data_IF_779386435278
#
_entry.id   IF_779386435278
#
_cell.length_a   1.000
_cell.length_b   1.000
_cell.length_c   1.000
_cell.angle_alpha   90.00
_cell.angle_beta   90.00
_cell.angle_gamma   90.00
#
_symmetry.space_group_name_H-M   'P 1'
#
loop_
_entity.id
_entity.type
_entity.pdbx_description
1 polymer ?
#
# COMPACT_ATOMS: atom_id res chain seq x y z
N UNK A 1 50.44 -53.97 -10.77
CA UNK A 1 48.86 -53.72 -11.30
C UNK A 1 48.02 -53.36 -10.26
N UNK A 2 47.82 -52.09 -10.16
CA UNK A 2 47.08 -51.19 -9.38
C UNK A 2 45.46 -51.13 -9.66
N UNK A 3 44.36 -51.09 -9.38
CA UNK A 3 43.18 -50.72 -9.54
C UNK A 3 43.00 -49.67 -9.58
N UNK A 4 42.73 -49.07 -10.85
CA UNK A 4 41.99 -47.39 -10.91
C UNK A 4 40.33 -47.74 -10.32
N UNK A 5 40.04 -47.39 -9.21
CA UNK A 5 38.81 -46.32 -8.91
C UNK A 5 37.46 -45.68 -10.06
N UNK A 6 37.07 -46.31 -10.50
CA UNK A 6 36.42 -45.29 -11.52
C UNK A 6 35.13 -44.44 -10.40
N UNK A 7 35.17 -43.24 -10.47
CA UNK A 7 34.14 -42.57 -9.55
C UNK A 7 32.88 -41.83 -10.49
N UNK A 8 32.08 -42.78 -9.93
CA UNK A 8 30.61 -42.26 -10.82
C UNK A 8 29.99 -40.87 -10.16
N UNK A 9 30.03 -39.83 -10.89
CA UNK A 9 29.38 -38.44 -10.67
C UNK A 9 28.07 -38.31 -10.28
N UNK A 10 27.77 -37.97 -9.81
CA UNK A 10 26.24 -38.01 -9.61
C UNK A 10 25.56 -36.58 -9.39
N UNK A 11 24.93 -36.28 -10.42
CA UNK A 11 24.59 -34.71 -10.60
C UNK A 11 23.52 -34.43 -9.34
N UNK A 12 23.76 -33.66 -8.57
CA UNK A 12 22.44 -33.77 -7.85
C UNK A 12 21.71 -32.61 -8.27
N UNK A 13 20.86 -32.52 -9.28
CA UNK A 13 20.06 -31.11 -9.74
C UNK A 13 19.37 -31.23 -8.42
N UNK A 14 19.35 -29.48 -7.51
CA UNK A 14 18.72 -29.37 -6.96
C UNK A 14 17.74 -28.23 -7.47
N UNK A 15 16.62 -28.88 -7.80
CA UNK A 15 15.08 -28.10 -7.94
C UNK A 15 15.07 -27.17 -7.09
N UNK A 16 15.12 -25.50 -7.58
CA UNK A 16 14.74 -24.81 -6.43
C UNK A 16 13.61 -24.58 -6.43
N UNK A 17 12.39 -25.23 -6.09
CA UNK A 17 11.25 -25.29 -5.64
C UNK A 17 11.13 -23.18 -5.01
N UNK A 18 11.00 -22.77 -6.25
CA UNK A 18 10.41 -21.04 -6.21
C UNK A 18 8.67 -21.51 -5.21
N UNK A 19 9.18 -21.41 -3.89
CA UNK A 19 7.50 -20.93 -3.75
C UNK A 19 7.39 -19.69 -4.03
N UNK A 20 6.21 -19.61 -4.70
CA UNK A 20 5.68 -17.99 -4.97
C UNK A 20 5.44 -17.40 -3.74
N UNK A 21 5.97 -16.60 -3.36
CA UNK A 21 5.45 -15.55 -2.12
C UNK A 21 3.71 -15.64 -2.12
N UNK A 22 3.06 -15.79 -1.29
CA UNK A 22 1.21 -15.59 -1.01
C UNK A 22 1.20 -13.93 -1.09
N UNK A 23 0.37 -13.68 -1.86
CA UNK A 23 0.16 -12.18 -2.14
C UNK A 23 -0.45 -11.40 -0.51
N UNK A 24 0.42 -9.98 -0.24
CA UNK A 24 -0.22 -9.75 0.53
C UNK A 24 -0.95 -8.35 0.32
N UNK A 25 -2.31 -8.18 1.04
CA UNK A 25 -2.97 -6.81 0.60
C UNK A 25 -2.28 -5.81 1.88
N UNK A 26 -2.11 -4.32 1.34
CA UNK A 26 -1.81 -3.35 2.42
C UNK A 26 -3.16 -2.26 2.38
N UNK A 27 -3.84 -2.19 3.70
CA UNK A 27 -5.08 -1.57 3.82
C UNK A 27 -4.20 -0.38 4.27
N UNK A 28 -4.70 1.07 4.15
CA UNK A 28 -4.43 2.70 4.99
C UNK A 28 -5.81 2.47 5.14
N UNK A 29 -5.58 3.15 6.51
CA UNK A 29 -7.08 3.13 7.28
C UNK A 29 -6.98 4.19 7.56
N UNK A 30 -7.47 5.35 7.31
CA UNK A 30 -7.46 7.07 7.46
C UNK A 30 -8.23 7.50 8.37
N UNK A 31 -8.92 8.21 9.37
CA UNK A 31 -9.81 8.83 10.02
C UNK A 31 -9.52 10.40 9.49
N UNK A 32 -11.11 10.64 8.56
CA UNK A 32 -11.01 11.79 8.20
C UNK A 32 -12.83 12.68 8.96
N UNK A 33 -12.63 12.23 10.14
CA UNK A 33 -13.20 12.87 11.31
C UNK A 33 -12.86 13.55 11.73
N UNK A 34 -13.78 14.88 12.43
CA UNK A 34 -13.24 15.63 12.93
C UNK A 34 -13.05 15.29 14.69
N UNK A 35 -13.20 14.22 15.04
CA UNK A 35 -12.88 14.22 16.47
C UNK A 35 -12.27 12.58 16.36
N UNK A 36 -11.32 12.37 17.43
CA UNK A 36 -10.46 10.80 17.63
C UNK A 36 -11.15 9.41 16.82
N UNK A 37 -10.85 8.44 16.45
CA UNK A 37 -11.35 7.58 16.09
C UNK A 37 -10.15 6.23 16.46
N UNK A 38 -10.85 5.02 16.77
CA UNK A 38 -10.14 3.92 17.31
C UNK A 38 -10.37 2.96 16.25
N UNK A 39 -10.15 2.79 15.40
CA UNK A 39 -10.15 1.60 14.10
C UNK A 39 -9.55 0.30 15.08
N UNK A 40 -10.18 -0.96 14.66
CA UNK A 40 -9.97 -2.66 14.85
C UNK A 40 -10.18 -2.63 13.82
N UNK A 41 -9.12 -3.87 13.61
CA UNK A 41 -9.22 -4.73 12.60
C UNK A 41 -8.85 -6.72 13.17
N UNK A 42 -9.46 -7.65 12.36
CA UNK A 42 -9.25 -8.79 12.94
C UNK A 42 -9.41 -9.57 11.56
N UNK A 43 -9.25 -10.93 11.34
CA UNK A 43 -8.00 -11.44 12.52
C UNK A 43 -6.53 -10.82 12.66
N UNK A 44 -6.19 -9.73 11.89
CA UNK A 44 -4.99 -9.09 11.87
C UNK A 44 -5.35 -7.19 11.76
N UNK A 45 -4.06 -6.94 12.20
CA UNK A 45 -4.30 -5.09 12.87
C UNK A 45 -4.81 -5.26 13.90
N UNK A 46 -5.32 -5.64 15.22
CA UNK A 46 -5.89 -5.48 16.08
C UNK A 46 -7.14 -4.22 16.75
N UNK A 47 -5.85 -2.96 16.70
CA UNK A 47 -6.65 -1.88 16.63
C UNK A 47 -5.84 -0.87 17.45
N UNK A 48 -6.01 0.56 17.26
CA UNK A 48 -4.89 1.50 17.05
C UNK A 48 -5.69 2.85 17.57
N UNK A 49 -5.25 4.37 18.28
CA UNK A 49 -5.71 5.08 18.01
C UNK A 49 -5.50 6.13 16.71
N UNK A 50 -6.40 6.61 15.97
CA UNK A 50 -5.88 7.20 15.07
C UNK A 50 -6.76 9.05 15.72
N UNK A 51 -5.83 10.07 15.62
CA UNK A 51 -6.19 11.52 15.75
C UNK A 51 -7.24 11.86 14.24
N UNK A 52 -7.51 12.85 14.39
CA UNK A 52 -8.08 13.87 13.02
C UNK A 52 -6.96 13.76 11.62
N UNK A 53 -7.20 12.65 10.68
CA UNK A 53 -6.26 13.20 9.55
C UNK A 53 -4.67 12.01 9.57
N UNK A 54 -4.92 11.12 10.75
CA UNK A 54 -4.00 10.33 10.93
C UNK A 54 -4.48 9.52 9.86
N UNK A 55 -3.26 8.52 9.51
CA UNK A 55 -3.24 7.18 8.99
C UNK A 55 -2.80 6.05 9.62
N UNK A 56 -3.57 4.62 9.67
CA UNK A 56 -3.06 3.58 10.28
C UNK A 56 -2.87 2.71 8.92
N UNK A 57 -1.78 1.95 8.46
CA UNK A 57 -1.69 0.82 7.46
C UNK A 57 -1.38 -0.64 8.24
N UNK A 58 -1.85 -1.43 7.91
CA UNK A 58 -2.27 -2.54 7.68
C UNK A 58 -1.74 -3.64 6.91
N UNK A 59 -0.65 -4.48 7.19
CA UNK A 59 -0.62 -5.72 6.03
C UNK A 59 -1.42 -6.79 6.44
N UNK A 60 -2.41 -7.25 5.40
CA UNK A 60 -3.16 -8.66 5.63
C UNK A 60 -2.25 -9.46 4.45
N UNK A 61 -1.93 -11.13 5.15
CA UNK A 61 -1.39 -11.87 4.02
C UNK A 61 -2.74 -12.32 3.46
N UNK A 62 -2.13 -12.99 2.16
CA UNK A 62 -3.12 -13.98 1.17
C UNK A 62 -4.03 -15.08 1.93
N UNK A 63 -4.96 -15.13 1.50
CA UNK A 63 -6.22 -16.13 2.23
C UNK A 63 -6.44 -16.03 3.22
N UNK A 64 -6.51 -14.38 3.50
CA UNK A 64 -7.40 -13.73 5.13
C UNK A 64 -8.50 -13.55 4.84
N UNK A 65 -9.53 -14.01 5.45
CA UNK A 65 -11.21 -13.24 5.42
C UNK A 65 -10.97 -12.51 6.86
N UNK A 66 -11.46 -11.16 6.89
CA UNK A 66 -11.51 -10.64 8.13
C UNK A 66 -12.51 -9.64 8.03
N UNK A 67 -12.09 -8.54 8.87
CA UNK A 67 -12.79 -7.29 9.15
C UNK A 67 -12.00 -5.72 9.29
N UNK A 68 -12.58 -4.74 8.88
CA UNK A 68 -11.91 -3.66 10.22
C UNK A 68 -13.31 -2.89 10.53
N UNK A 69 -13.19 -2.09 11.77
CA UNK A 69 -13.88 -1.17 11.90
C UNK A 69 -14.17 0.33 13.00
N UNK A 70 -14.70 1.07 12.70
CA UNK A 70 -14.32 2.17 13.85
C UNK A 70 -14.73 2.03 14.92
N UNK A 71 -14.14 2.57 16.06
CA UNK A 71 -14.91 2.80 17.65
C UNK A 71 -15.00 4.09 17.95
N UNK A 72 -15.80 4.56 18.37
CA UNK A 72 -15.96 6.04 18.98
C UNK A 72 -15.87 5.74 20.57
N UNK A 73 -15.99 6.98 21.13
CA UNK A 73 -15.73 7.51 22.61
C UNK A 73 -15.00 6.79 23.88
N UNK A 74 -13.77 6.07 22.82
CA UNK A 74 -13.02 5.26 23.74
C UNK A 74 -11.93 6.06 24.76
N UNK A 75 -11.84 4.94 25.96
CA UNK A 75 -11.23 5.04 27.09
C UNK A 75 -10.09 4.07 27.43
N UNK A 76 -8.81 4.18 27.22
CA UNK A 76 -8.24 2.84 27.54
C UNK A 76 -6.79 3.38 29.05
N UNK A 77 -6.76 2.44 29.37
CA UNK A 77 -5.70 2.51 30.74
C UNK A 77 -4.58 1.60 30.20
N UNK A 78 -3.93 1.38 29.64
CA UNK A 78 -2.54 0.27 29.32
C UNK A 78 -2.98 -0.65 28.74
N UNK A 79 -3.82 -0.22 27.49
CA UNK A 79 -4.74 -1.43 26.81
C UNK A 79 -5.70 -1.79 26.91
N UNK A 80 -6.41 -1.84 28.18
CA UNK A 80 -7.84 -1.95 28.65
C UNK A 80 -9.00 -0.85 28.71
N UNK A 81 -9.85 -1.08 28.48
CA UNK A 81 -10.64 0.38 28.50
C UNK A 81 -12.39 0.18 27.96
N UNK A 82 -12.93 1.06 27.69
CA UNK A 82 -14.55 0.99 26.72
C UNK A 82 -14.44 2.09 25.91
N UNK A 83 -14.77 1.68 24.24
CA UNK A 83 -15.73 2.62 23.56
C UNK A 83 -16.96 2.82 23.89
N UNK A 84 -18.01 3.99 23.41
CA UNK A 84 -19.20 4.36 23.16
C UNK A 84 -19.73 3.27 22.09
N UNK A 85 -19.37 2.91 20.96
CA UNK A 85 -19.56 2.14 20.32
C UNK A 85 -18.43 1.19 19.41
N UNK A 86 -19.07 0.27 18.79
CA UNK A 86 -18.03 -0.79 18.05
C UNK A 86 -17.01 -1.49 19.10
N UNK A 87 -17.07 -1.23 20.36
CA UNK A 87 -15.88 -1.91 21.42
C UNK A 87 -15.99 -3.32 21.37
N UNK A 88 -14.81 -3.99 21.55
CA UNK A 88 -14.45 -4.94 21.54
C UNK A 88 -13.87 -5.87 22.69
N UNK A 89 -14.71 -6.25 23.24
CA UNK A 89 -14.36 -6.49 25.21
C UNK A 89 -13.58 -5.38 26.13
N UNK A 90 -13.62 -4.21 25.84
CA UNK A 90 -12.97 -3.13 26.04
C UNK A 90 -11.53 -3.22 26.11
N UNK A 91 -10.82 -3.82 24.48
CA UNK A 91 -9.60 -3.65 24.24
C UNK A 91 -9.20 -3.03 23.53
N UNK A 92 -7.75 -2.43 23.75
CA UNK A 92 -7.28 -1.50 22.47
C UNK A 92 -7.01 -2.17 21.33
N UNK A 93 -6.16 -3.19 21.41
CA UNK A 93 -6.23 -4.36 20.62
C UNK A 93 -7.24 -5.19 20.35
N UNK A 94 -8.21 -5.54 19.47
CA UNK A 94 -9.32 -6.56 19.55
C UNK A 94 -8.61 -8.03 18.88
N UNK A 95 -9.45 -8.82 19.72
CA UNK A 95 -9.55 -10.64 18.69
C UNK A 95 -10.71 -10.76 18.85
N UNK A 96 -11.83 -9.85 19.18
CA UNK A 96 -12.97 -10.52 18.48
C UNK A 96 -13.71 -9.15 18.19
N UNK A 97 -14.71 -9.25 17.48
CA UNK A 97 -15.54 -7.98 16.66
C UNK A 97 -16.12 -7.36 17.38
N UNK A 98 -16.17 -5.89 17.14
CA UNK A 98 -16.83 -4.89 17.77
C UNK A 98 -18.56 -5.53 18.19
N UNK A 99 -18.83 -4.70 19.16
CA UNK A 99 -20.89 -5.11 19.31
C UNK A 99 -20.89 -3.91 18.51
N UNK A 100 -22.59 -4.32 18.34
CA UNK A 100 -23.40 -3.97 17.32
C UNK A 100 -23.59 -2.05 18.37
N UNK A 101 -23.97 -0.76 17.84
CA UNK A 101 -23.72 -0.74 16.27
C UNK A 101 -22.51 -1.22 16.28
N UNK A 102 -22.24 -1.36 14.73
CA UNK A 102 -20.72 -1.55 13.89
C UNK A 102 -21.31 -1.21 12.41
N UNK A 103 -20.55 -0.09 11.59
CA UNK A 103 -20.56 -0.33 10.68
C UNK A 103 -18.99 -0.99 10.09
N UNK A 104 -18.70 -1.83 9.71
CA UNK A 104 -17.86 -3.21 9.07
C UNK A 104 -17.29 -2.60 7.65
N UNK A 105 -16.20 -3.01 7.71
CA UNK A 105 -15.65 -2.85 5.97
C UNK A 105 -14.87 -4.35 6.19
N UNK A 106 -15.76 -5.54 5.68
CA UNK A 106 -15.25 -6.90 5.26
C UNK A 106 -14.54 -7.05 3.91
N UNK A 107 -13.72 -8.15 4.33
CA UNK A 107 -13.04 -8.25 3.32
C UNK A 107 -12.57 -9.90 3.08
N UNK A 108 -12.17 -10.20 1.69
CA UNK A 108 -10.85 -11.25 2.01
C UNK A 108 -9.98 -11.55 0.49
N UNK A 109 -9.03 -11.94 0.73
CA UNK A 109 -7.49 -11.18 0.28
C UNK A 109 -7.45 -12.39 -0.42
N UNK A 110 -6.82 -12.56 -1.62
CA UNK A 110 -6.77 -13.87 -2.60
C UNK A 110 -7.98 -15.00 -1.92
N UNK A 111 -9.14 -14.33 -2.73
CA UNK A 111 -10.38 -14.80 -2.07
C UNK A 111 -10.33 -16.62 -3.21
N UNK A 112 -9.72 -16.62 -4.61
CA UNK A 112 -9.49 -16.75 -5.49
C UNK A 112 -9.41 -16.38 -7.00
N UNK A 113 -9.53 -16.29 -8.22
CA UNK A 113 -9.55 -16.09 -9.32
C UNK A 113 -8.51 -14.72 -8.98
N UNK A 114 -7.46 -15.26 -8.55
CA UNK A 114 -6.77 -13.91 -8.68
C UNK A 114 -7.39 -12.47 -8.08
N UNK A 115 -8.72 -12.41 -7.09
CA UNK A 115 -9.33 -11.26 -6.89
C UNK A 115 -9.26 -12.08 -5.20
N UNK A 116 -8.69 -10.06 -4.87
CA UNK A 116 -9.42 -9.91 -2.99
C UNK A 116 -10.85 -9.01 -3.36
N UNK A 117 -11.94 -9.23 -2.34
CA UNK A 117 -13.14 -9.59 -2.35
C UNK A 117 -13.42 -8.59 -1.17
N UNK A 118 -13.87 -7.57 -1.26
CA UNK A 118 -14.37 -6.60 -0.09
C UNK A 118 -15.86 -5.88 -0.09
N UNK A 119 -16.73 -5.58 0.43
CA UNK A 119 -18.06 -4.92 1.30
C UNK A 119 -17.93 -3.85 2.01
N UNK A 120 -19.20 -3.00 2.05
CA UNK A 120 -19.47 -2.46 3.37
C UNK A 120 -20.59 -3.43 4.01
N UNK A 121 -21.02 -3.36 5.87
CA UNK A 121 -21.95 -3.77 6.40
C UNK A 121 -22.31 -3.05 7.57
N UNK A 122 -23.56 -3.23 7.09
CA UNK A 122 -24.47 -2.26 8.53
C UNK A 122 -25.68 -3.28 8.99
N UNK A 123 -25.31 -4.64 8.91
CA UNK A 123 -26.36 -5.60 9.52
C UNK A 123 -26.28 -5.55 10.74
N UNK A 124 -24.81 -5.11 11.58
CA UNK A 124 -24.83 -4.94 12.92
C UNK A 124 -25.07 -3.46 13.49
N UNK A 125 -25.83 -2.73 12.44
CA UNK A 125 -25.93 -1.33 13.09
C UNK A 125 -24.87 -0.53 12.43
N UNK A 126 -25.61 0.79 12.15
CA UNK A 126 -24.42 2.13 11.53
C UNK A 126 -23.84 2.81 12.89
N UNK A 127 -22.88 3.04 12.99
CA UNK A 127 -21.96 3.79 13.89
C UNK A 127 -20.91 4.75 13.73
N UNK A 128 -20.26 4.51 12.71
CA UNK A 128 -19.09 5.57 11.77
C UNK A 128 -19.45 5.49 10.42
N UNK A 129 -20.04 6.79 9.58
CA UNK A 129 -19.36 6.80 8.04
C UNK A 129 -18.14 6.16 7.49
N UNK A 130 -18.23 4.92 6.70
CA UNK A 130 -17.07 4.33 6.08
C UNK A 130 -16.96 4.92 4.70
N UNK A 131 -15.88 4.79 3.86
CA UNK A 131 -15.76 4.51 2.53
C UNK A 131 -14.78 3.46 2.67
N UNK A 132 -14.52 2.86 1.23
CA UNK A 132 -13.95 1.56 1.28
C UNK A 132 -13.80 1.32 -0.02
N UNK A 133 -12.34 0.93 -0.63
CA UNK A 133 -12.15 1.07 -1.97
C UNK A 133 -10.72 0.01 -1.71
N UNK A 134 -11.00 -0.15 -3.33
CA UNK A 134 -9.74 -1.24 -3.62
C UNK A 134 -8.75 -0.52 -5.02
N UNK A 135 -7.46 -0.55 -5.00
CA UNK A 135 -7.16 0.24 -6.58
C UNK A 135 -7.71 0.01 -7.83
N UNK A 136 -7.90 -1.23 -8.22
CA UNK A 136 -8.51 -1.40 -9.47
C UNK A 136 -10.30 -1.82 -9.31
N UNK A 137 -11.02 -1.91 -8.25
CA UNK A 137 -12.25 -2.19 -7.73
C UNK A 137 -13.02 -0.99 -7.86
N UNK A 138 -14.57 -1.21 -7.62
CA UNK A 138 -15.16 -0.13 -7.09
C UNK A 138 -15.23 0.75 -5.84
N UNK A 139 -15.28 2.65 -5.66
CA UNK A 139 -15.18 2.84 -4.13
C UNK A 139 -16.58 2.70 -3.94
N UNK A 140 -17.14 1.96 -2.63
CA UNK A 140 -18.19 2.11 -1.95
C UNK A 140 -18.00 3.26 -0.78
N UNK A 141 -19.27 3.86 -0.94
CA UNK A 141 -19.45 4.97 0.18
C UNK A 141 -20.37 4.87 1.19
N UNK A 142 -20.32 4.53 2.58
CA UNK A 142 -21.44 4.49 3.55
C UNK A 142 -21.58 5.67 4.43
N UNK A 143 -22.05 7.08 4.11
CA UNK A 143 -21.98 8.11 5.07
C UNK A 143 -23.36 8.22 6.04
N UNK A 144 -24.38 7.02 5.61
CA UNK A 144 -25.36 7.38 6.28
C UNK A 144 -25.90 5.60 6.34
N UNK A 145 -27.29 5.11 7.96
CA UNK A 145 -27.22 4.03 7.70
C UNK A 145 -28.47 3.08 6.74
N UNK A 146 -28.47 3.85 5.87
CA UNK A 146 -29.15 3.79 4.31
C UNK A 146 -28.53 3.92 3.35
N UNK A 147 -27.40 3.41 3.12
CA UNK A 147 -26.45 3.75 2.75
C UNK A 147 -27.04 2.75 1.46
N UNK A 148 -26.85 2.95 -0.04
CA UNK A 148 -27.28 1.91 -1.19
C UNK A 148 -25.57 0.69 -0.95
N UNK A 149 -24.55 1.43 -0.56
CA UNK A 149 -23.30 0.33 -1.14
C UNK A 149 -22.91 -0.55 0.26
N UNK A 150 -23.95 -0.72 1.17
CA UNK A 150 -23.79 -1.64 2.68
C UNK A 150 -24.82 -2.79 2.29
N UNK A 151 -24.18 -3.72 3.09
CA UNK A 151 -25.18 -4.66 3.05
C UNK A 151 -26.10 -4.63 4.06
N UNK A 152 -27.44 -3.87 4.22
CA UNK A 152 -28.74 -3.94 5.21
C UNK A 152 -29.23 -4.95 5.24
N UNK A 153 -29.14 -6.07 5.25
CA UNK A 153 -29.22 -7.99 5.34
C UNK A 153 -28.08 -9.28 4.73
N UNK A 154 -28.25 -9.68 5.44
CA UNK A 154 -27.40 -10.91 5.24
C UNK A 154 -27.93 -11.94 3.68
N UNK A 155 -28.99 -11.10 3.19
CA UNK A 155 -29.60 -12.09 1.88
C UNK A 155 -29.33 -11.62 0.55
N UNK A 156 -28.82 -10.17 0.46
CA UNK A 156 -28.21 -8.91 -0.12
C UNK A 156 -26.97 -9.29 -1.09
N UNK A 157 -26.60 -10.36 -1.80
CA UNK A 157 -25.73 -11.11 -1.97
C UNK A 157 -24.83 -10.14 -3.00
N UNK A 158 -25.77 -8.81 -3.30
CA UNK A 158 -25.36 -7.93 -4.75
C UNK A 158 -24.04 -6.70 -4.00
N UNK A 159 -23.28 -6.89 -2.93
CA UNK A 159 -22.56 -5.68 -2.22
C UNK A 159 -21.62 -6.09 -1.89
N UNK A 160 -21.62 -7.30 -2.49
CA UNK A 160 -19.59 -7.40 -2.33
C UNK A 160 -19.20 -7.38 -4.04
N UNK A 161 -18.22 -6.30 -3.62
CA UNK A 161 -16.74 -6.06 -5.11
C UNK A 161 -15.98 -6.81 -4.86
N UNK A 162 -15.30 -6.87 -5.81
CA UNK A 162 -14.09 -7.44 -6.11
C UNK A 162 -12.56 -6.52 -6.79
N UNK A 163 -11.65 -7.06 -6.54
CA UNK A 163 -10.44 -6.20 -7.30
C UNK A 163 -9.50 -7.17 -7.59
N UNK A 164 -8.60 -6.89 -8.40
CA UNK A 164 -7.28 -7.57 -8.57
C UNK A 164 -6.45 -7.81 -7.74
N UNK A 165 -6.31 -8.69 -7.22
CA UNK A 165 -5.34 -9.27 -6.03
C UNK A 165 -3.58 -8.38 -6.48
N UNK A 166 -3.12 -7.93 -5.20
CA UNK A 166 -1.77 -7.26 -5.21
C UNK A 166 -2.08 -5.99 -5.99
N UNK A 167 -3.19 -5.19 -5.90
CA UNK A 167 -3.58 -3.70 -6.83
C UNK A 167 -3.13 -2.78 -5.64
N UNK A 168 -2.09 -2.33 -5.62
CA UNK A 168 -2.20 -0.90 -5.10
C UNK A 168 -1.29 -0.16 -6.32
N UNK A 169 -1.48 0.45 -7.13
CA UNK A 169 -0.58 1.21 -7.88
C UNK A 169 -1.70 2.62 -8.82
N UNK A 170 -2.72 2.47 -7.97
CA UNK A 170 -3.25 4.03 -8.29
C UNK A 170 -3.37 4.36 -7.02
N UNK A 171 -2.95 6.11 -6.73
CA UNK A 171 -3.03 7.10 -5.78
C UNK A 171 -4.13 7.80 -6.21
N UNK A 172 -5.13 8.16 -5.65
CA UNK A 172 -6.18 9.35 -5.35
C UNK A 172 -5.50 10.31 -4.83
N UNK A 173 -6.36 11.43 -4.65
CA UNK A 173 -5.72 12.53 -4.23
C UNK A 173 -5.61 12.39 -2.75
N UNK A 174 -4.50 13.13 -2.11
CA UNK A 174 -4.04 12.78 -0.67
C UNK A 174 -3.81 11.26 -0.33
N UNK A 175 -4.29 10.78 -0.67
CA UNK A 175 -3.87 9.38 -0.66
C UNK A 175 -2.29 8.86 -0.17
N UNK A 176 -1.84 8.01 0.45
CA UNK A 176 -0.84 7.58 -0.06
C UNK A 176 -0.02 5.88 0.36
N UNK A 177 1.27 5.67 -0.39
CA UNK A 177 1.17 4.28 -0.81
C UNK A 177 2.91 4.31 -0.24
N UNK A 178 2.50 2.87 0.72
CA UNK A 178 4.21 2.75 1.66
C UNK A 178 3.80 1.41 0.78
N UNK A 179 6.02 1.12 0.76
CA UNK A 179 6.54 0.29 -0.12
C UNK A 179 7.75 0.06 0.60
N UNK A 180 8.11 -1.62 1.35
CA UNK A 180 9.18 -2.00 1.09
C UNK A 180 10.15 -2.42 0.46
N UNK A 181 11.05 -1.42 0.74
CA UNK A 181 12.54 -1.49 -0.70
C UNK A 181 13.86 -2.36 0.14
N UNK A 182 13.89 -3.80 -0.30
CA UNK A 182 15.19 -4.43 0.17
C UNK A 182 16.35 -3.74 0.49
N UNK A 183 17.11 -3.95 1.54
CA UNK A 183 18.78 -3.46 1.35
C UNK A 183 19.30 -4.30 0.38
N UNK A 184 20.59 -3.24 -0.15
CA UNK A 184 21.19 -3.84 -1.52
C UNK A 184 20.49 -3.45 -2.94
N UNK A 185 19.38 -2.54 -2.62
CA UNK A 185 18.77 -2.83 -4.50
C UNK A 185 19.02 -0.85 -4.82
N UNK A 186 18.76 -0.99 -5.85
CA UNK A 186 19.12 0.34 -6.64
C UNK A 186 17.31 0.63 -7.57
N UNK A 187 16.53 1.83 -7.38
CA UNK A 187 15.89 1.33 -8.37
C UNK A 187 14.91 2.51 -8.62
N UNK A 188 13.54 3.08 -8.77
CA UNK A 188 13.06 4.46 -9.56
C UNK A 188 11.74 4.34 -8.94
N UNK A 189 11.27 5.92 -8.51
CA UNK A 189 9.94 5.57 -8.37
C UNK A 189 9.22 6.79 -9.43
N UNK A 190 8.11 7.00 -9.96
CA UNK A 190 7.68 7.85 -10.55
C UNK A 190 6.35 7.63 -10.51
N UNK A 191 5.92 9.16 -11.52
CA UNK A 191 3.90 8.52 -11.19
C UNK A 191 3.99 8.92 -12.75
N UNK A 192 2.35 8.29 -13.22
CA UNK A 192 1.80 8.26 -14.33
C UNK A 192 0.75 8.75 -14.23
N UNK A 193 0.33 9.40 -15.39
CA UNK A 193 -0.85 10.25 -15.84
C UNK A 193 -1.72 10.01 -16.74
N UNK A 194 -3.16 10.00 -16.76
CA UNK A 194 -4.15 9.80 -17.61
C UNK A 194 -4.23 8.30 -18.14
N UNK A 195 -4.29 7.42 -17.17
CA UNK A 195 -3.76 5.80 -17.09
C UNK A 195 -5.18 5.00 -17.30
N UNK A 196 -5.40 4.31 -18.05
CA UNK A 196 -6.91 3.11 -18.27
C UNK A 196 -5.92 1.76 -17.99
N UNK A 197 -6.65 0.90 -16.92
CA UNK A 197 -6.29 -0.87 -17.10
C UNK A 197 -7.69 -1.34 -17.40
N UNK A 198 -7.25 -2.61 -17.75
CA UNK A 198 -8.63 -3.67 -17.47
C UNK A 198 -8.36 -4.41 -16.05
N UNK A 199 -9.27 -4.97 -16.07
CA UNK A 199 -9.17 -5.99 -15.08
C UNK A 199 -8.15 -7.17 -14.38
N UNK A 200 -7.34 -6.85 -16.27
CA UNK A 200 -5.88 -8.28 -16.44
C UNK A 200 -4.45 -7.41 -15.29
N UNK A 201 -5.00 -5.35 -15.54
CA UNK A 201 -4.00 -4.87 -15.25
C UNK A 201 -2.90 -4.61 -16.43
N UNK A 202 -3.62 -4.66 -17.65
CA UNK A 202 -3.28 -4.84 -19.28
C UNK A 202 -3.90 -2.86 -19.49
N UNK A 203 -3.29 -2.15 -19.89
CA UNK A 203 -3.41 -0.77 -20.16
C UNK A 203 -2.97 -0.09 -20.53
N UNK A 204 -2.63 1.70 -20.86
CA UNK A 204 -1.88 2.49 -21.21
C UNK A 204 -1.94 3.29 -20.39
N UNK A 205 -0.92 4.25 -20.15
CA UNK A 205 -1.25 5.66 -19.70
C UNK A 205 -0.16 6.77 -20.74
N UNK A 206 -1.08 8.27 -20.47
CA UNK A 206 -0.93 9.21 -21.54
C UNK A 206 0.89 9.58 -21.65
N UNK A 207 1.12 9.42 -19.88
CA UNK A 207 2.65 9.85 -19.88
C UNK A 207 3.25 8.76 -18.64
N UNK A 208 4.88 8.41 -18.57
CA UNK A 208 5.69 7.94 -18.10
C UNK A 208 4.79 6.40 -18.13
N UNK A 209 4.08 6.07 -19.09
CA UNK A 209 3.70 4.54 -19.09
C UNK A 209 4.71 3.23 -19.23
N UNK A 210 4.53 2.39 -18.54
CA UNK A 210 5.86 0.98 -18.15
C UNK A 210 5.50 -0.07 -19.44
N UNK A 211 5.14 -0.18 -20.72
CA UNK A 211 5.02 -1.04 -21.39
C UNK A 211 3.09 -1.22 -21.15
N UNK A 212 2.59 -0.37 -20.72
CA UNK A 212 1.25 -0.74 -20.70
C UNK A 212 0.73 -1.87 -19.88
N UNK A 213 1.57 -2.22 -18.81
CA UNK A 213 1.17 -2.71 -17.84
C UNK A 213 1.28 -2.04 -16.44
N UNK A 214 0.28 -2.57 -15.64
CA UNK A 214 -0.27 -1.69 -13.80
C UNK A 214 1.10 -1.85 -13.03
N UNK A 215 1.49 -3.12 -13.10
CA UNK A 215 2.79 -3.25 -12.45
C UNK A 215 3.95 -3.28 -13.09
N UNK A 216 4.96 -2.55 -13.13
CA UNK A 216 5.87 -2.03 -14.05
C UNK A 216 7.43 -3.48 -13.48
N UNK A 217 7.69 -3.67 -14.98
CA UNK A 217 9.28 -4.41 -14.52
C UNK A 217 9.82 -3.83 -15.46
N UNK A 218 9.65 -2.36 -16.01
CA UNK A 218 10.65 -1.96 -16.76
C UNK A 218 10.17 -0.24 -16.45
N UNK A 219 11.18 1.16 -16.59
CA UNK A 219 11.26 2.27 -16.16
C UNK A 219 9.79 2.87 -17.29
N UNK A 220 9.43 4.14 -16.56
CA UNK A 220 8.33 4.42 -17.27
C UNK A 220 8.94 5.03 -18.43
N UNK A 221 7.95 5.27 -19.56
CA UNK A 221 8.92 6.02 -21.01
C UNK A 221 8.76 7.40 -20.61
N UNK A 222 9.85 8.13 -21.25
CA UNK A 222 9.27 9.88 -21.66
C UNK A 222 8.10 10.25 -21.96
N UNK A 223 7.52 11.45 -21.25
CA UNK A 223 8.71 12.08 -20.19
C UNK A 223 7.94 11.59 -18.72
N UNK A 224 9.19 11.12 -18.02
CA UNK A 224 8.98 10.75 -16.73
C UNK A 224 9.82 11.89 -15.97
N UNK A 225 9.57 12.56 -14.83
CA UNK A 225 10.01 12.79 -13.74
C UNK A 225 10.38 11.68 -12.24
N UNK A 226 11.94 11.37 -12.03
CA UNK A 226 12.14 10.07 -11.61
C UNK A 226 13.13 10.18 -10.15
N UNK A 227 12.54 9.86 -8.97
CA UNK A 227 13.09 9.00 -7.70
C UNK A 227 14.23 8.53 -8.01
N UNK A 228 15.25 8.68 -8.18
CA UNK A 228 16.38 7.19 -8.22
C UNK A 228 17.16 7.53 -6.94
N UNK A 229 16.69 6.10 -6.82
CA UNK A 229 17.90 5.21 -5.04
C UNK A 229 18.21 3.99 -5.40
N UNK A 230 19.78 4.15 -4.43
CA UNK A 230 20.65 2.88 -3.84
C UNK A 230 20.82 3.14 -2.33
N UNK A 231 19.76 1.67 -2.09
CA UNK A 231 20.24 1.60 -0.43
C UNK A 231 21.17 0.20 -0.62
N UNK A 232 22.07 0.96 0.33
CA UNK A 232 23.20 -0.30 0.87
C UNK A 232 23.05 -1.49 1.05
N UNK A 233 22.04 -1.08 2.39
CA UNK A 233 22.26 -1.81 3.26
C UNK A 233 23.34 -1.93 4.50
N UNK A 234 23.39 -2.51 5.60
CA UNK A 234 24.08 -2.96 6.59
C UNK A 234 24.21 -0.99 7.60
N UNK A 235 25.49 -0.50 7.84
CA UNK A 235 25.55 0.77 8.32
C UNK A 235 26.17 1.41 7.11
N UNK A 236 25.85 1.09 5.95
CA UNK A 236 26.57 1.89 4.72
C UNK A 236 25.54 3.11 4.41
N UNK A 237 25.83 4.18 4.11
CA UNK A 237 25.15 5.46 3.32
C UNK A 237 24.13 5.05 2.56
N UNK A 238 23.33 5.66 2.09
CA UNK A 238 22.14 5.32 1.27
C UNK A 238 22.44 6.18 -0.14
N UNK A 239 21.99 6.19 -0.97
CA UNK A 239 21.98 7.13 -2.16
C UNK A 239 20.82 7.56 -3.04
N UNK A 240 20.13 8.86 -3.31
CA UNK A 240 18.89 8.96 -3.92
C UNK A 240 18.99 10.57 -4.98
N UNK A 241 18.40 10.61 -5.31
CA UNK A 241 18.44 11.96 -6.27
C UNK A 241 17.12 11.71 -7.36
N UNK A 242 16.78 13.39 -7.98
CA UNK A 242 15.95 13.80 -8.88
C UNK A 242 16.33 13.42 -10.49
N UNK A 243 15.75 12.65 -11.40
CA UNK A 243 16.18 12.54 -12.66
C UNK A 243 15.37 13.24 -13.80
N UNK A 244 15.68 14.44 -14.46
CA UNK A 244 14.85 14.45 -15.41
C UNK A 244 15.18 14.51 -16.71
N UNK A 245 16.42 13.30 -16.45
CA UNK A 245 16.70 12.87 -18.14
C UNK A 245 15.59 12.47 -19.07
N UNK A 246 14.73 11.78 -18.47
CA UNK A 246 13.82 11.10 -19.26
C UNK A 246 12.40 12.07 -19.52
N UNK A 247 12.99 13.52 -19.16
CA UNK A 247 12.01 14.50 -19.29
C UNK A 247 11.17 14.64 -17.93
N UNK A 248 10.10 15.49 -18.32
CA UNK A 248 9.09 16.01 -16.97
C UNK A 248 7.99 15.34 -17.20
N UNK A 249 6.89 15.03 -16.39
CA UNK A 249 5.46 15.32 -16.14
C UNK A 249 4.86 15.29 -14.97
N UNK A 250 5.49 15.21 -14.05
CA UNK A 250 4.67 15.49 -12.67
C UNK A 250 5.94 16.17 -11.52
N UNK A 251 5.41 17.19 -10.81
CA UNK A 251 6.34 17.31 -10.19
C UNK A 251 6.23 16.58 -8.90
N UNK A 252 7.56 16.74 -8.54
CA UNK A 252 8.21 15.28 -7.33
C UNK A 252 9.36 16.37 -6.36
N UNK A 253 8.71 15.92 -4.81
CA UNK A 253 9.29 16.14 -4.02
C UNK A 253 10.21 14.60 -3.34
N UNK A 254 11.61 14.30 -3.39
CA UNK A 254 11.99 13.38 -2.48
C UNK A 254 13.10 13.59 -1.89
N UNK A 255 12.84 13.09 -0.17
CA UNK A 255 13.28 13.76 0.30
C UNK A 255 13.57 11.96 1.47
N UNK A 256 14.47 12.11 2.39
CA UNK A 256 15.20 10.87 3.33
C UNK A 256 15.16 11.47 5.25
N UNK A 257 14.46 10.79 6.05
CA UNK A 257 14.85 11.26 7.17
C UNK A 257 16.22 11.19 7.70
N UNK A 258 17.11 11.08 7.33
CA UNK A 258 18.67 11.97 7.99
C UNK A 258 19.13 12.54 6.73
N UNK A 259 18.40 12.55 5.43
CA UNK A 259 19.29 13.55 4.55
C UNK A 259 18.32 14.91 4.43
N UNK A 260 18.71 15.58 3.07
CA UNK A 260 18.33 17.00 2.79
C UNK A 260 16.25 16.23 1.66
N UNK A 261 15.65 17.21 2.15
CA UNK A 261 14.69 17.25 0.61
C UNK A 261 14.97 17.60 -0.64
N UNK A 262 15.05 17.01 -1.42
CA UNK A 262 14.94 17.48 -3.17
C UNK A 262 13.69 17.82 -3.29
N UNK A 263 13.66 19.41 -3.99
CA UNK A 263 12.45 19.53 -4.82
C UNK A 263 12.39 19.95 -6.60
N UNK A 264 11.69 19.53 -6.91
CA UNK A 264 11.62 19.60 -8.44
C UNK A 264 10.09 19.84 -8.98
N UNK A 265 9.80 21.70 -8.47
CA UNK A 265 8.43 21.77 -8.95
C UNK A 265 7.86 21.76 -10.68
N UNK A 266 8.83 21.78 -10.93
CA UNK A 266 8.55 22.54 -12.59
C UNK A 266 10.12 21.78 -13.65
N UNK A 267 9.60 21.70 -14.76
CA UNK A 267 11.13 21.59 -15.93
C UNK A 267 12.10 22.28 -15.49
N UNK A 268 13.50 21.66 -15.46
CA UNK A 268 14.53 21.90 -15.32
C UNK A 268 14.53 22.37 -14.18
N UNK A 269 14.15 21.95 -12.75
CA UNK A 269 14.46 22.51 -11.53
C UNK A 269 15.96 22.25 -11.07
N UNK A 270 16.28 22.79 -9.71
CA UNK A 270 17.85 22.72 -9.53
C UNK A 270 18.58 21.92 -9.46
N UNK A 271 17.43 21.01 -8.48
CA UNK A 271 17.72 19.72 -7.76
C UNK A 271 17.75 18.03 -8.93
N UNK A 272 17.35 18.33 -9.74
CA UNK A 272 17.20 17.05 -10.32
C UNK A 272 18.58 17.25 -11.59
N UNK A 273 18.80 15.83 -11.72
CA UNK A 273 20.00 15.88 -12.94
C UNK A 273 19.16 16.20 -14.44
N UNK A 274 20.15 17.16 -15.23
CA UNK A 274 19.37 17.24 -16.33
C UNK A 274 20.04 16.67 -18.03
N UNK A 275 20.84 15.60 -17.27
CA UNK A 275 21.49 15.10 -18.34
C UNK A 275 22.73 14.19 -17.40
N UNK A 276 22.89 12.38 -18.69
CA UNK A 276 23.83 11.80 -17.67
C UNK A 276 25.25 11.93 -17.29
N UNK A 277 26.05 13.21 -17.43
CA UNK A 277 26.85 13.90 -16.58
C UNK A 277 27.34 14.63 -15.87
N UNK A 278 25.86 15.17 -15.37
CA UNK A 278 25.83 15.99 -13.86
C UNK A 278 25.87 14.98 -12.94
N UNK A 279 27.03 15.26 -11.98
CA UNK A 279 27.32 14.17 -10.76
C UNK A 279 26.69 14.80 -9.67
N UNK A 280 26.20 16.16 -9.75
CA UNK A 280 26.26 17.10 -8.23
C UNK A 280 24.96 16.21 -8.12
N UNK A 281 24.10 16.00 -8.11
CA UNK A 281 22.66 16.17 -8.09
C UNK A 281 22.21 14.96 -6.76
N UNK A 282 23.49 13.89 -6.42
CA UNK A 282 23.46 12.89 -5.86
C UNK A 282 23.67 12.99 -4.55
N UNK A 283 22.52 12.99 -3.72
CA UNK A 283 22.84 12.89 -2.48
C UNK A 283 22.84 12.00 -1.75
N UNK A 284 22.72 11.58 -0.21
CA UNK A 284 23.17 11.01 0.68
C UNK A 284 22.58 10.65 1.89
N UNK A 285 22.28 9.38 2.21
CA UNK A 285 21.14 9.55 3.48
C UNK A 285 22.17 8.24 4.68
N UNK A 286 22.21 8.61 5.61
CA UNK A 286 21.82 7.26 6.96
C UNK A 286 21.43 5.82 6.35
N UNK A 287 22.39 5.16 6.73
CA UNK A 287 21.17 3.52 6.78
C UNK A 287 20.39 3.25 7.36
N UNK A 288 19.65 2.73 7.05
CA UNK A 288 17.98 2.63 7.87
C UNK A 288 17.42 3.61 7.73
N UNK A 289 17.14 4.89 6.91
CA UNK A 289 16.53 6.05 6.80
C UNK A 289 15.36 5.25 6.09
N UNK A 290 14.26 6.33 6.60
CA UNK A 290 12.90 6.23 5.53
C UNK A 290 13.12 7.27 4.63
N UNK A 291 11.93 6.96 3.44
CA UNK A 291 11.79 7.79 2.43
C UNK A 291 10.72 7.96 1.91
N UNK A 292 10.53 9.04 1.56
CA UNK A 292 8.95 9.63 1.26
C UNK A 292 9.10 10.11 0.04
N UNK A 293 8.34 9.61 -1.02
CA UNK A 293 8.42 10.80 -2.44
C UNK A 293 6.92 11.20 -2.41
N UNK A 294 6.82 12.53 -2.90
CA UNK A 294 5.41 13.54 -2.64
C UNK A 294 4.98 13.74 -4.71
N UNK A 295 4.20 13.54 -5.05
CA UNK A 295 3.64 14.18 -6.08
C UNK A 295 3.28 14.86 -6.13
N UNK A 296 3.06 15.94 -7.15
CA UNK A 296 2.70 17.63 -7.54
C UNK A 296 2.95 18.52 -5.78
N UNK A 297 3.76 18.11 -5.28
CA UNK A 297 4.86 19.23 -4.23
C UNK A 297 5.25 20.52 -5.15
#
# INVERSE_FOLDING_TARGET
MVPTAAVSSVHFFLLAAFAAGASAATFSITNNCGNTVWPAGIPVGGGTQLDPGQTWTVDVPAGTSGRFWGRTGCTFNGGTGHCDTGDCAGALSCTVSGQPPATLAEYTIDGGDNQDYYDISVVDGYNIGMDFSCSTGAALNCGDPSCPDAYQNSTDNTKTHACSDNSNYQLDQGQTWTVDVPAGTSGRFWGRTGCSFNGDGNGHCDSADCAGALSCTVSGQPPATLAEYTIVGGDNQDYYDISLVDGFNLPLDFSCSTGVNLHCGEPGCPDAYLFPTDDTKTHACSANSNYQVTFCA
#
